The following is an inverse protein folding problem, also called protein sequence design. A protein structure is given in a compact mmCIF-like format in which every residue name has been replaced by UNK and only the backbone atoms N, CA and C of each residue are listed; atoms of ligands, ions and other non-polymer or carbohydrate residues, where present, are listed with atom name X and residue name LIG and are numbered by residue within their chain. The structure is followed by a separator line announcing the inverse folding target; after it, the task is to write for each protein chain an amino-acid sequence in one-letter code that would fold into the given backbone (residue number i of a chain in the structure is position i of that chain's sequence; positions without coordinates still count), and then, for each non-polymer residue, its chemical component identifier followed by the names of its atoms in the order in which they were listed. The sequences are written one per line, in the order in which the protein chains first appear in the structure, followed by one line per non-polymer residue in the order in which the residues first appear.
data_IF_976569050612
#
_entry.id   IF_976569050612
#
_cell.length_a   1.000
_cell.length_b   1.000
_cell.length_c   1.000
_cell.angle_alpha   90.00
_cell.angle_beta   90.00
_cell.angle_gamma   90.00
#
_symmetry.space_group_name_H-M   'P 1'
#
loop_
_entity.id
_entity.type
_entity.pdbx_description
1 polymer ?
#
# COMPACT_ATOMS: atom_id res chain seq x y z
N UNK A 1 -6.12 7.30 -2.71
CA UNK A 1 -4.88 7.60 -3.37
C UNK A 1 -3.59 8.07 -1.91
N UNK A 2 -2.51 7.21 -1.98
CA UNK A 2 -1.75 7.59 -1.27
C UNK A 2 0.04 7.97 -1.88
N UNK A 3 0.55 8.29 -1.62
CA UNK A 3 1.89 9.30 -1.85
C UNK A 3 2.76 8.32 -1.85
N UNK A 4 3.97 7.86 -2.38
CA UNK A 4 4.58 6.86 -2.10
C UNK A 4 6.36 7.38 -2.95
N UNK A 5 7.38 7.21 -1.46
CA UNK A 5 8.85 7.80 -2.03
C UNK A 5 9.67 7.11 -3.26
N UNK A 6 9.31 5.43 -2.86
CA UNK A 6 10.45 4.35 -3.94
C UNK A 6 8.86 3.46 -4.12
N UNK A 7 9.08 3.77 -5.48
CA UNK A 7 7.30 2.60 -6.35
C UNK A 7 7.88 1.46 -6.32
N UNK A 8 9.24 1.33 -6.29
CA UNK A 8 9.79 -0.63 -5.97
C UNK A 8 9.35 -0.91 -4.64
N UNK A 9 9.86 -0.20 -3.58
CA UNK A 9 10.11 -1.10 -2.61
C UNK A 9 8.05 -1.12 -2.16
N UNK A 10 7.56 -0.31 -2.60
CA UNK A 10 5.65 -0.12 -2.39
C UNK A 10 5.15 -1.02 -3.17
N UNK A 11 5.58 -1.51 -4.51
CA UNK A 11 5.67 -2.44 -5.51
C UNK A 11 5.49 -4.05 -4.77
N UNK A 12 6.82 -4.03 -4.61
CA UNK A 12 7.35 -5.25 -3.29
C UNK A 12 6.60 -5.40 -2.48
N UNK A 13 6.12 -4.81 -1.59
CA UNK A 13 5.17 -4.55 -0.10
C UNK A 13 3.80 -4.95 -0.70
N UNK A 14 3.21 -4.26 -1.44
CA UNK A 14 1.99 -4.25 -2.16
C UNK A 14 1.99 -5.64 -2.73
N UNK A 15 2.68 -6.10 -3.54
CA UNK A 15 2.74 -7.24 -4.24
C UNK A 15 2.99 -8.60 -3.67
N UNK A 16 3.84 -8.75 -3.17
CA UNK A 16 4.94 -9.79 -2.42
C UNK A 16 4.38 -9.73 -0.84
N UNK A 17 4.00 -9.22 -0.13
CA UNK A 17 3.50 -8.89 1.09
C UNK A 17 2.50 -8.86 1.43
N UNK A 18 1.32 -8.33 0.29
CA UNK A 18 0.06 -7.77 0.38
C UNK A 18 -0.67 -8.89 -0.44
N UNK A 19 -0.66 -9.14 -1.44
CA UNK A 19 -0.63 -10.19 -2.75
C UNK A 19 -1.50 -9.27 -3.44
N UNK A 20 -1.18 -7.96 -3.42
CA UNK A 20 -2.07 -7.13 -4.30
C UNK A 20 -2.07 -7.64 -5.99
N UNK A 21 -2.48 -7.28 -6.88
CA UNK A 21 -2.06 -6.96 -8.36
C UNK A 21 -1.97 -5.98 -9.09
N UNK A 22 -1.19 -5.43 -9.73
CA UNK A 22 -0.67 -4.00 -10.52
C UNK A 22 -1.80 -4.26 -11.52
N UNK A 23 -3.36 -3.94 -11.37
CA UNK A 23 -4.02 -3.31 -12.62
C UNK A 23 -3.90 -2.56 -13.65
N UNK A 24 -3.29 -1.36 -13.10
CA UNK A 24 -3.08 -0.50 -13.99
C UNK A 24 -2.05 0.35 -13.85
N UNK A 25 -1.44 0.93 -14.52
CA UNK A 25 0.18 2.13 -14.35
C UNK A 25 -0.65 3.67 -15.53
N UNK A 26 -0.36 4.48 -15.37
CA UNK A 26 -0.47 5.55 -16.03
C UNK A 26 0.61 6.64 -16.06
N UNK A 27 1.02 7.13 -16.86
CA UNK A 27 2.44 8.07 -16.97
C UNK A 27 1.83 9.23 -16.97
N UNK A 28 2.09 10.63 -15.83
CA UNK A 28 1.51 12.12 -15.72
C UNK A 28 2.83 12.83 -16.29
N UNK A 29 3.81 12.28 -16.69
CA UNK A 29 4.93 13.67 -17.31
C UNK A 29 6.08 13.34 -15.91
N UNK A 30 5.52 14.03 -15.09
CA UNK A 30 6.43 14.31 -13.77
C UNK A 30 6.16 13.43 -12.23
N UNK A 31 4.96 12.48 -12.76
CA UNK A 31 4.32 11.45 -12.16
C UNK A 31 4.18 10.35 -12.64
N UNK A 32 4.23 9.20 -12.09
CA UNK A 32 3.48 7.51 -12.19
C UNK A 32 2.54 7.63 -11.47
N UNK A 33 1.02 6.98 -11.66
CA UNK A 33 0.30 6.05 -10.82
C UNK A 33 0.23 4.79 -11.04
N UNK A 34 0.03 3.84 -10.29
CA UNK A 34 0.15 2.65 -10.45
C UNK A 34 -1.02 2.18 -9.04
N UNK A 35 -1.54 1.58 -10.16
CA UNK A 35 -3.15 0.91 -9.07
C UNK A 35 -3.24 -0.20 -9.32
N UNK A 36 -3.59 -0.51 -7.37
CA UNK A 36 -3.17 -1.69 -7.27
C UNK A 36 -4.29 -2.56 -6.59
N UNK A 37 -4.60 -3.72 -6.63
CA UNK A 37 -6.33 -4.25 -5.79
C UNK A 37 -6.03 -5.73 -6.01
N UNK A 38 -6.52 -6.57 -5.64
CA UNK A 38 -7.41 -7.89 -5.97
C UNK A 38 -8.34 -8.25 -6.98
N UNK A 39 -7.89 -9.29 -7.19
CA UNK A 39 -8.62 -10.01 -8.91
C UNK A 39 -9.71 -10.69 -8.43
N UNK A 40 -10.71 -9.90 -7.60
CA UNK A 40 -12.03 -10.52 -7.51
C UNK A 40 -13.22 -9.82 -8.03
N UNK A 41 -12.82 -9.29 -9.24
CA UNK A 41 -13.23 -8.25 -10.10
C UNK A 41 -13.09 -8.48 -11.99
N UNK A 42 -13.99 -8.93 -12.50
CA UNK A 42 -12.93 -8.64 -14.29
C UNK A 42 -13.94 -7.20 -15.09
N UNK A 43 -13.23 -6.33 -14.70
CA UNK A 43 -13.90 -5.28 -14.91
C UNK A 43 -12.56 -3.84 -15.38
N UNK A 44 -12.94 -3.26 -16.15
CA UNK A 44 -11.93 -1.67 -16.70
C UNK A 44 -11.85 -1.45 -14.77
N UNK A 45 -10.07 -0.33 -15.47
CA UNK A 45 -9.90 0.19 -13.84
C UNK A 45 -11.48 1.38 -13.15
N UNK A 46 -11.90 2.04 -14.09
CA UNK A 46 -12.82 2.96 -14.00
C UNK A 46 -13.71 2.52 -13.54
N UNK A 47 -14.03 1.04 -13.25
CA UNK A 47 -15.40 0.41 -12.68
C UNK A 47 -15.45 -0.63 -11.06
N UNK A 48 -13.84 -0.94 -11.05
CA UNK A 48 -12.94 -1.40 -9.69
C UNK A 48 -13.29 -0.74 -8.90
N UNK A 49 -13.85 -1.46 -7.84
CA UNK A 49 -13.89 -1.67 -6.40
C UNK A 49 -12.54 -1.58 -5.84
N UNK A 50 -12.24 -1.15 -4.59
CA UNK A 50 -11.07 -1.29 -3.93
C UNK A 50 -9.66 -1.07 -4.58
N UNK A 51 -9.41 -0.20 -5.69
CA UNK A 51 -8.49 0.23 -5.87
C UNK A 51 -7.32 1.04 -5.02
N UNK A 52 -6.21 0.44 -4.44
CA UNK A 52 -4.95 1.62 -4.13
C UNK A 52 -4.06 1.96 -5.47
N UNK A 53 -4.64 3.44 -5.58
CA UNK A 53 -3.78 4.10 -6.37
C UNK A 53 -2.87 5.04 -5.38
N UNK A 54 -1.17 4.34 -6.12
CA UNK A 54 -0.22 5.12 -5.22
C UNK A 54 0.57 5.95 -6.43
N UNK A 55 0.62 7.16 -5.79
CA UNK A 55 1.27 8.14 -6.63
C UNK A 55 2.96 8.34 -6.35
N UNK A 56 3.93 8.04 -6.96
CA UNK A 56 4.85 8.23 -7.16
C UNK A 56 5.63 9.36 -7.98
N UNK A 57 5.98 10.77 -7.29
CA UNK A 57 6.85 11.58 -7.96
C UNK A 57 8.28 11.51 -8.44
N UNK A 58 8.45 12.10 -9.26
CA UNK A 58 9.75 11.18 -10.17
C UNK A 58 11.17 11.87 -8.98
N UNK A 59 12.11 10.77 -8.74
CA UNK A 59 12.88 11.60 -8.54
C UNK A 59 12.85 11.62 -6.56
N UNK A 60 11.58 11.35 -6.29
CA UNK A 60 11.54 11.38 -4.31
C UNK A 60 11.94 9.94 -3.99
N UNK A 61 12.77 8.94 -4.85
CA UNK A 61 13.25 7.61 -4.64
C UNK A 61 14.61 8.17 -3.94
N UNK A 62 14.72 9.05 -4.64
CA UNK A 62 16.85 9.76 -4.32
C UNK A 62 16.60 10.88 -3.56
N UNK A 63 15.88 11.94 -3.53
CA UNK A 63 16.07 12.80 -2.67
C UNK A 63 15.70 12.62 -0.88
N UNK A 64 16.90 12.35 -0.22
CA UNK A 64 16.81 12.14 1.02
C UNK A 64 15.62 13.29 2.18
N UNK A 65 15.71 14.01 1.56
CA UNK A 65 14.63 15.18 1.97
C UNK A 65 13.36 15.46 2.21
N UNK A 66 12.96 14.49 1.11
CA UNK A 66 11.35 13.82 0.59
C UNK A 66 10.93 12.56 1.86
N UNK A 67 10.38 12.98 2.30
CA UNK A 67 9.46 12.31 3.69
C UNK A 67 7.59 12.59 3.69
N UNK A 68 6.98 11.62 2.65
CA UNK A 68 5.80 11.66 3.41
C UNK A 68 4.80 11.50 4.85
N UNK A 69 4.59 11.96 4.80
CA UNK A 69 3.37 12.04 6.26
C UNK A 69 2.43 11.72 6.36
N UNK A 70 2.09 10.13 7.16
CA UNK A 70 1.33 9.03 6.95
C UNK A 70 -0.43 9.39 8.02
N UNK A 71 0.08 11.08 8.59
CA UNK A 71 -0.88 11.53 9.32
C UNK A 71 -1.59 11.01 10.53
N UNK A 72 -0.94 10.21 10.87
CA UNK A 72 -1.11 9.92 12.74
C UNK A 72 -0.51 10.59 13.62
N UNK A 73 0.22 11.24 13.34
CA UNK A 73 1.33 12.25 14.10
C UNK A 73 0.34 14.03 13.46
N UNK A 74 0.92 14.80 14.66
CA UNK A 74 0.54 15.93 13.70
C UNK A 74 0.75 17.00 12.86
N UNK A 75 0.32 17.44 11.46
CA UNK A 75 -1.31 17.85 11.82
C UNK A 75 -1.62 16.57 11.14
N UNK A 76 -3.00 15.78 12.28
CA UNK A 76 -3.53 14.95 11.77
C UNK A 76 -4.74 14.72 10.51
N UNK A 77 -4.61 13.46 9.96
CA UNK A 77 -5.90 13.51 8.80
C UNK A 77 -6.03 12.12 8.41
N UNK A 78 -5.48 11.52 7.75
CA UNK A 78 -5.65 10.23 6.75
C UNK A 78 -5.10 9.60 8.53
N UNK A 79 -5.63 7.93 8.46
CA UNK A 79 -5.24 6.87 9.23
C UNK A 79 -4.80 5.96 8.67
N UNK A 80 -5.58 4.98 7.78
CA UNK A 80 -4.91 3.51 7.53
C UNK A 80 -5.70 3.43 6.47
N UNK A 81 -5.22 2.45 5.95
CA UNK A 81 -6.32 1.43 4.87
C UNK A 81 -6.67 0.49 6.02
N UNK A 82 -7.45 -1.01 5.33
CA UNK A 82 -7.81 -1.58 5.86
C UNK A 82 -8.15 -3.03 5.02
N UNK A 83 -7.38 -3.90 5.45
CA UNK A 83 -7.66 -5.39 4.81
C UNK A 83 -8.38 -6.68 5.75
N UNK A 84 -9.49 -6.51 5.19
CA UNK A 84 -10.05 -8.37 5.51
C UNK A 84 -9.60 -9.13 5.32
N UNK A 85 -9.16 -10.12 6.10
CA UNK A 85 -8.54 -11.23 5.52
C UNK A 85 -9.22 -12.57 6.35
N UNK A 86 -9.27 -13.60 5.96
CA UNK A 86 -9.77 -15.24 6.44
C UNK A 86 -9.19 -15.42 8.06
N UNK A 87 -8.26 -15.50 8.34
CA UNK A 87 -7.56 -15.73 9.33
C UNK A 87 -6.51 -14.27 9.96
N UNK A 88 -6.62 -13.33 10.47
CA UNK A 88 -6.07 -12.29 11.31
C UNK A 88 -4.66 -13.16 11.90
N UNK A 89 -4.92 -14.00 12.75
CA UNK A 89 -3.48 -14.63 13.28
C UNK A 89 -2.24 -15.37 12.30
N UNK A 90 -2.69 -16.02 11.21
CA UNK A 90 -2.13 -16.61 10.11
C UNK A 90 -1.13 -15.48 9.49
N UNK A 91 -2.26 -14.37 8.98
CA UNK A 91 -2.11 -13.25 8.07
C UNK A 91 -0.25 -13.01 9.08
N UNK A 92 -0.53 -12.71 10.23
CA UNK A 92 0.43 -11.70 11.09
C UNK A 92 1.50 -12.52 11.84
N UNK A 93 1.43 -14.33 11.32
CA UNK A 93 2.07 -14.49 11.79
C UNK A 93 3.21 -15.04 10.04
N UNK A 94 2.44 -14.92 8.96
CA UNK A 94 3.06 -14.52 7.89
C UNK A 94 4.29 -13.45 7.77
N UNK A 95 3.04 -12.37 7.93
CA UNK A 95 4.18 -10.93 7.78
C UNK A 95 5.29 -10.37 9.04
N UNK A 96 5.05 -11.65 10.10
CA UNK A 96 6.31 -11.68 10.54
C UNK A 96 7.39 -12.51 10.04
N UNK A 97 6.98 -13.61 9.69
CA UNK A 97 8.37 -14.49 8.89
C UNK A 97 8.85 -13.69 8.01
N UNK A 98 8.07 -12.71 7.03
CA UNK A 98 8.51 -11.77 5.93
C UNK A 98 9.06 -10.44 6.72
N UNK A 99 9.80 -10.60 8.15
CA UNK A 99 10.04 -9.15 8.78
C UNK A 99 9.00 -8.07 8.66
N UNK A 100 7.77 -7.75 8.38
CA UNK A 100 7.24 -6.76 8.58
C UNK A 100 6.93 -5.71 9.52
N UNK A 101 6.98 -4.74 9.55
CA UNK A 101 6.86 -3.84 10.83
C UNK A 101 5.77 -3.42 11.42
N UNK A 102 5.04 -3.67 12.35
CA UNK A 102 3.73 -4.25 12.91
C UNK A 102 4.04 -2.52 14.11
N UNK A 103 2.74 -1.85 13.78
CA UNK A 103 2.36 -0.70 14.89
C UNK A 103 1.68 -1.41 16.45
N UNK A 104 0.58 -2.20 15.91
CA UNK A 104 0.10 -3.03 16.90
C UNK A 104 -0.02 -4.34 16.75
N UNK A 105 0.55 -5.46 17.50
CA UNK A 105 0.33 -7.04 17.55
C UNK A 105 -0.76 -7.31 17.89
N UNK A 106 -1.50 -8.21 17.58
CA UNK A 106 -2.46 -9.03 18.16
C UNK A 106 -2.08 -9.10 19.56
N UNK A 107 -3.01 -8.81 20.27
CA UNK A 107 -2.68 -8.87 22.17
C UNK A 107 -4.45 -8.94 22.29
N UNK A 108 -4.06 -10.38 22.77
CA UNK A 108 -5.04 -11.87 23.23
C UNK A 108 -5.71 -12.31 22.51
N UNK A 109 -5.39 -13.96 23.32
CA UNK A 109 -6.71 -15.00 22.63
C UNK A 109 -7.70 -14.61 22.72
N UNK A 110 -8.86 -14.72 21.08
CA UNK A 110 -10.09 -14.62 20.76
C UNK A 110 -11.10 -15.82 21.84
#
# INVERSE_FOLDING_TARGET
MVRVKDPKKSLDFYQNVLGMKLIDKMDGGNFTLYFLGYEHQKCSRGEREGLLELTHNHGSENDSSVQYHNGNDQPQGYGHIGISVENVEQACERFERMGVRFQKRLSGTF
#
